data_IF_481769964955
#
_entry.id   IF_481769964955
#
_cell.length_a   1.000
_cell.length_b   1.000
_cell.length_c   1.000
_cell.angle_alpha   90.00
_cell.angle_beta   90.00
_cell.angle_gamma   90.00
#
_symmetry.space_group_name_H-M   'P 1'
#
loop_
_entity.id
_entity.type
_entity.pdbx_description
1 polymer ?
#
# COMPACT_ATOMS: atom_id res chain seq x y z
N UNK A 1 5.23 2.03 -1.60
CA UNK A 1 5.15 2.85 -1.01
C UNK A 1 5.44 4.32 -1.94
N UNK A 2 6.43 4.06 -2.37
CA UNK A 2 6.94 4.95 -3.59
C UNK A 2 5.95 4.92 -4.97
N UNK A 3 5.49 3.85 -5.51
CA UNK A 3 4.50 4.00 -6.67
C UNK A 3 3.28 4.35 -6.05
N UNK A 4 2.68 4.48 -4.32
CA UNK A 4 1.49 5.30 -4.20
C UNK A 4 2.09 6.82 -4.39
N UNK A 5 2.81 6.87 -4.20
CA UNK A 5 3.38 8.79 -3.94
C UNK A 5 3.04 9.27 -5.23
N UNK A 6 3.92 8.48 -5.77
CA UNK A 6 4.04 9.14 -7.32
C UNK A 6 2.94 8.67 -8.44
N UNK A 7 1.85 8.13 -8.00
CA UNK A 7 0.26 8.00 -8.31
C UNK A 7 -0.47 9.22 -7.76
N UNK A 8 0.00 10.06 -6.67
CA UNK A 8 -0.41 10.95 -5.85
C UNK A 8 -1.45 10.89 -4.68
N UNK A 9 -0.70 9.40 -4.76
CA UNK A 9 -1.56 9.29 -3.15
C UNK A 9 -1.82 9.93 -1.85
N UNK A 10 -1.85 10.17 -0.62
CA UNK A 10 -2.20 11.00 0.08
C UNK A 10 -2.17 10.72 1.50
N UNK A 11 -2.45 8.74 1.31
CA UNK A 11 -3.30 7.46 2.25
C UNK A 11 -2.75 6.83 1.74
N UNK A 12 -1.60 5.79 2.60
CA UNK A 12 -1.44 4.81 2.04
C UNK A 12 -1.26 3.72 3.58
N UNK A 13 -1.78 2.61 3.36
CA UNK A 13 -2.15 1.80 4.49
C UNK A 13 -1.24 0.52 3.92
N UNK A 14 -0.85 -0.42 5.31
CA UNK A 14 0.21 -1.54 4.47
C UNK A 14 -0.10 -2.31 6.01
N UNK A 15 -1.01 -3.40 5.15
CA UNK A 15 -1.28 -4.41 5.94
C UNK A 15 -0.15 -5.23 5.46
N UNK A 16 0.33 -6.27 6.58
CA UNK A 16 1.15 -7.38 7.02
C UNK A 16 0.71 -8.36 8.12
N UNK A 17 1.24 -9.39 7.57
CA UNK A 17 0.77 -10.97 8.44
C UNK A 17 1.68 -11.78 7.80
N UNK A 18 2.15 -12.87 9.55
CA UNK A 18 3.32 -13.53 9.18
C UNK A 18 2.37 -15.22 9.64
N UNK A 19 2.25 -16.23 8.87
CA UNK A 19 2.00 -17.67 8.89
C UNK A 19 2.70 -18.73 8.96
N UNK A 20 3.46 -18.85 9.67
CA UNK A 20 4.46 -19.82 9.16
C UNK A 20 5.76 -19.01 8.66
N UNK A 21 5.85 -19.67 7.41
CA UNK A 21 7.12 -19.38 6.70
C UNK A 21 6.52 -18.43 5.64
N UNK A 22 5.14 -18.03 6.05
CA UNK A 22 4.35 -17.28 5.13
C UNK A 22 3.80 -15.95 5.05
N UNK A 23 4.44 -14.94 4.97
CA UNK A 23 4.47 -13.64 4.68
C UNK A 23 3.24 -12.55 3.87
N UNK A 24 2.30 -12.28 4.27
CA UNK A 24 1.61 -11.59 3.09
C UNK A 24 1.69 -10.50 3.79
N UNK A 25 1.41 -9.14 2.66
CA UNK A 25 1.86 -8.03 2.84
C UNK A 25 0.51 -7.34 1.37
N UNK A 26 -0.31 -6.46 2.06
CA UNK A 26 -1.03 -5.77 1.25
C UNK A 26 -0.82 -4.09 1.43
N UNK A 27 -0.83 -3.82 0.10
CA UNK A 27 -0.50 -2.15 0.09
C UNK A 27 -1.83 -1.88 -0.70
N UNK A 28 -2.70 -0.80 0.17
CA UNK A 28 -3.65 0.04 -0.25
C UNK A 28 -3.06 1.46 -0.36
N UNK A 29 -3.69 2.39 -1.26
CA UNK A 29 -3.63 3.48 -1.39
C UNK A 29 -4.72 4.10 -1.88
N UNK A 30 -4.99 5.76 -2.22
CA UNK A 30 -5.81 6.74 -2.76
C UNK A 30 -5.23 7.67 -4.19
N UNK A 31 -4.48 6.56 -4.27
CA UNK A 31 -3.55 7.18 -5.40
C UNK A 31 -4.50 7.65 -7.11
N UNK A 32 -3.99 7.77 -8.17
CA UNK A 32 -4.81 7.60 -9.27
C UNK A 32 -4.85 6.22 -10.17
N UNK A 33 -4.74 5.54 -9.17
CA UNK A 33 -5.17 3.82 -9.75
C UNK A 33 -4.61 3.40 -11.02
N UNK A 34 -4.49 2.01 -11.14
CA UNK A 34 -3.65 1.58 -12.24
C UNK A 34 -4.98 1.11 -12.96
N UNK A 35 -4.56 1.72 -14.83
CA UNK A 35 -5.20 1.98 -15.75
C UNK A 35 -5.36 -0.19 -16.02
N UNK A 36 -6.70 -0.19 -16.51
CA UNK A 36 -6.89 -2.11 -17.00
C UNK A 36 -6.04 -2.58 -17.62
N UNK A 37 -5.76 -2.11 -18.65
CA UNK A 37 -5.09 -2.62 -19.23
C UNK A 37 -3.49 -2.77 -18.80
N UNK A 38 -3.29 -2.11 -17.77
CA UNK A 38 -1.53 -2.54 -17.25
C UNK A 38 -1.77 -3.49 -16.06
N UNK A 39 -2.96 -3.68 -15.40
CA UNK A 39 -2.80 -4.08 -14.05
C UNK A 39 -2.10 -5.80 -13.76
N UNK A 40 -2.24 -6.10 -15.41
CA UNK A 40 -1.69 -7.45 -15.25
C UNK A 40 -0.17 -7.42 -15.87
N UNK A 41 0.40 -6.35 -16.58
CA UNK A 41 1.54 -6.08 -16.89
C UNK A 41 2.37 -5.33 -15.91
N UNK A 42 1.82 -4.48 -14.57
CA UNK A 42 2.78 -3.62 -13.81
C UNK A 42 3.88 -4.31 -13.19
N UNK A 43 3.72 -5.90 -13.20
CA UNK A 43 5.11 -6.87 -12.80
C UNK A 43 5.73 -6.89 -13.64
N UNK A 44 5.90 -7.04 -14.94
CA UNK A 44 6.31 -7.07 -16.31
C UNK A 44 7.74 -6.03 -15.89
N UNK A 45 9.15 -6.44 -16.58
CA UNK A 45 10.16 -6.03 -16.65
C UNK A 45 9.91 -4.18 -17.35
N UNK A 46 10.37 -3.03 -17.36
CA UNK A 46 10.20 -2.70 -18.11
C UNK A 46 8.89 -1.31 -18.02
N UNK A 47 8.00 -2.01 -17.21
CA UNK A 47 6.87 -1.49 -17.91
C UNK A 47 6.91 -0.64 -16.96
N UNK A 48 6.21 0.85 -16.74
CA UNK A 48 5.87 1.72 -15.97
C UNK A 48 5.09 2.59 -16.95
N UNK A 49 4.40 3.62 -16.56
CA UNK A 49 3.48 4.43 -16.54
C UNK A 49 4.72 6.01 -17.06
N UNK A 50 6.06 6.10 -16.04
CA UNK A 50 6.67 7.26 -16.15
C UNK A 50 7.87 7.22 -17.40
N UNK A 51 7.42 6.51 -18.45
CA UNK A 51 8.60 6.77 -19.71
C UNK A 51 9.45 8.68 -19.73
N UNK A 52 8.07 9.22 -19.18
CA UNK A 52 8.89 10.80 -19.45
C UNK A 52 9.53 11.36 -17.79
N UNK A 53 9.36 10.33 -16.84
CA UNK A 53 10.06 11.65 -15.71
C UNK A 53 10.86 10.84 -15.11
N UNK A 54 12.16 10.84 -15.29
CA UNK A 54 13.36 10.23 -14.07
C UNK A 54 13.07 10.87 -12.69
N UNK A 55 12.53 10.52 -11.78
CA UNK A 55 12.95 10.75 -10.29
C UNK A 55 14.05 10.70 -9.66
N UNK A 56 14.94 11.34 -9.56
CA UNK A 56 15.99 11.30 -8.71
C UNK A 56 15.57 12.07 -7.41
N UNK A 57 15.70 10.50 -6.35
CA UNK A 57 15.83 10.96 -4.80
C UNK A 57 17.18 10.41 -3.75
N UNK A 58 17.09 10.50 -2.58
CA UNK A 58 18.13 9.88 -2.52
C UNK A 58 18.64 8.77 -1.99
N UNK A 59 17.70 7.71 -2.65
CA UNK A 59 18.05 6.48 -2.91
C UNK A 59 18.10 5.95 -4.21
N UNK A 60 18.79 7.15 -5.22
CA UNK A 60 18.89 7.13 -7.02
C UNK A 60 18.01 7.33 -7.91
N UNK A 61 18.27 6.79 -8.63
CA UNK A 61 17.08 6.53 -9.96
C UNK A 61 16.32 5.93 -10.41
N UNK A 62 14.81 6.45 -9.82
CA UNK A 62 13.45 5.44 -10.10
C UNK A 62 13.00 5.68 -11.35
N UNK A 63 12.26 4.69 -11.69
CA UNK A 63 11.59 4.84 -12.42
C UNK A 63 11.84 4.24 -13.91
N UNK A 64 12.43 2.90 -13.59
CA UNK A 64 12.77 2.17 -14.59
C UNK A 64 12.15 0.52 -14.81
N UNK A 65 10.77 1.08 -14.02
CA UNK A 65 9.80 -0.40 -13.93
C UNK A 65 10.33 -1.65 -14.06
N UNK A 66 11.91 -1.35 -13.08
CA UNK A 66 12.02 -3.22 -12.47
C UNK A 66 11.22 -2.79 -11.03
N UNK A 67 11.00 -2.14 -9.71
CA UNK A 67 10.52 -2.81 -8.90
C UNK A 67 9.67 -3.82 -8.05
N UNK A 68 8.62 -3.44 -9.46
CA UNK A 68 7.32 -4.87 -9.37
C UNK A 68 7.70 -5.76 -9.55
N UNK A 69 8.53 -5.66 -10.95
CA UNK A 69 9.13 -6.97 -11.53
C UNK A 69 9.95 -7.86 -10.41
N UNK A 70 10.97 -7.09 -9.57
CA UNK A 70 11.74 -7.86 -9.06
C UNK A 70 10.99 -8.50 -7.82
N UNK A 71 9.58 -7.59 -7.38
CA UNK A 71 8.80 -8.33 -6.62
C UNK A 71 8.48 -9.46 -6.88
N UNK A 72 7.76 -9.49 -7.93
CA UNK A 72 7.20 -10.76 -8.56
C UNK A 72 8.16 -11.92 -8.77
N UNK A 73 9.44 -11.35 -9.20
CA UNK A 73 10.43 -12.91 -9.19
C UNK A 73 10.41 -13.70 -7.88
N UNK A 74 10.71 -12.46 -6.88
CA UNK A 74 10.89 -13.29 -5.06
C UNK A 74 9.52 -13.33 -4.27
N UNK A 75 8.68 -13.14 -5.38
CA UNK A 75 7.38 -13.59 -4.51
C UNK A 75 6.35 -14.91 -4.63
N UNK A 76 6.08 -15.41 -3.68
CA UNK A 76 5.04 -16.61 -4.16
C UNK A 76 3.76 -15.49 -5.02
N UNK A 77 3.39 -15.33 -4.11
CA UNK A 77 2.26 -14.20 -5.48
C UNK A 77 2.47 -12.56 -5.62
N UNK A 78 2.28 -11.93 -6.64
CA UNK A 78 1.81 -10.14 -6.42
C UNK A 78 0.75 -10.04 -7.42
N UNK A 79 -0.16 -9.24 -6.85
CA UNK A 79 -1.44 -9.36 -7.51
C UNK A 79 -2.05 -7.86 -7.40
N UNK A 80 -2.78 -7.81 -8.48
CA UNK A 80 -3.57 -6.31 -7.87
C UNK A 80 -4.44 -6.75 -7.72
N UNK A 81 -5.13 -6.49 -6.53
CA UNK A 81 -6.56 -6.89 -5.98
C UNK A 81 -7.42 -5.67 -6.44
N UNK A 82 -7.48 -4.42 -6.59
CA UNK A 82 -8.77 -3.82 -6.92
C UNK A 82 -8.08 -2.66 -7.32
N UNK A 83 -8.72 -1.51 -8.24
CA UNK A 83 -8.17 -0.73 -9.01
C UNK A 83 -8.93 0.12 -9.10
N UNK A 84 -9.36 1.65 -9.05
CA UNK A 84 -10.08 2.29 -9.36
C UNK A 84 -9.43 3.47 -10.11
N UNK A 85 -10.41 3.63 -11.04
CA UNK A 85 -9.63 5.07 -11.86
C UNK A 85 -9.60 6.05 -11.10
N UNK A 86 -8.77 7.23 -10.93
CA UNK A 86 -8.57 8.14 -9.96
C UNK A 86 -9.01 8.01 -8.53
N UNK A 87 -9.20 6.83 -7.99
CA UNK A 87 -9.68 6.20 -6.53
C UNK A 87 -9.24 4.55 -6.11
N UNK A 88 -8.43 4.76 -6.35
CA UNK A 88 -6.79 4.58 -5.23
C UNK A 88 -6.56 3.08 -6.12
N UNK A 89 -5.65 2.33 -5.57
CA UNK A 89 -5.35 0.65 -5.78
C UNK A 89 -4.94 -0.11 -4.51
N UNK A 90 -5.12 -1.58 -5.21
CA UNK A 90 -4.36 -2.40 -3.98
C UNK A 90 -3.72 -3.45 -4.06
N UNK A 91 -2.37 -3.89 -3.93
CA UNK A 91 -1.41 -4.60 -3.95
C UNK A 91 -1.28 -5.96 -3.31
N UNK A 92 -1.55 -7.02 -3.48
CA UNK A 92 -1.17 -7.88 -2.19
C UNK A 92 0.22 -8.50 -2.99
N UNK A 93 1.14 -8.98 -1.81
CA UNK A 93 2.72 -9.77 -2.58
C UNK A 93 1.98 -11.07 -1.13
N UNK A 94 2.39 -11.97 -1.29
CA UNK A 94 3.00 -13.24 -0.79
C UNK A 94 4.16 -13.92 -0.65
N UNK A 95 5.33 -13.89 0.31
CA UNK A 95 6.11 -14.15 0.31
C UNK A 95 6.58 -15.65 1.04
N UNK A 96 7.92 -16.50 0.64
CA UNK A 96 7.73 -17.48 1.17
C UNK A 96 9.51 -17.15 2.05
N UNK A 97 9.07 -16.56 3.38
CA UNK A 97 10.39 -16.37 4.36
C UNK A 97 11.41 -17.89 4.38
N UNK A 98 11.01 -18.51 4.24
CA UNK A 98 11.66 -19.77 4.42
C UNK A 98 12.69 -20.00 2.73
N UNK A 99 12.43 -19.41 1.91
CA UNK A 99 13.23 -19.26 0.61
C UNK A 99 13.69 -18.28 0.73
N UNK A 100 12.87 -16.66 1.08
CA UNK A 100 13.89 -15.37 1.46
C UNK A 100 14.03 -15.21 2.15
N UNK A 101 15.07 -15.22 3.53
CA UNK A 101 14.96 -15.41 4.79
C UNK A 101 14.85 -13.39 5.36
N UNK A 102 14.21 -13.39 6.32
CA UNK A 102 13.82 -12.32 6.65
C UNK A 102 15.28 -11.84 7.09
N UNK A 103 15.95 -10.95 7.05
CA UNK A 103 17.33 -10.26 7.59
C UNK A 103 17.08 -10.19 9.09
N UNK A 104 16.41 -9.45 9.40
CA UNK A 104 15.75 -8.59 10.67
C UNK A 104 14.38 -9.25 10.93
N UNK A 105 14.95 -8.63 12.41
CA UNK A 105 12.96 -8.70 13.11
C UNK A 105 12.15 -7.62 12.60
N UNK A 106 11.03 -7.94 12.21
CA UNK A 106 9.84 -7.24 11.64
C UNK A 106 8.95 -6.20 12.77
N UNK A 107 8.98 -6.99 13.97
CA UNK A 107 8.24 -5.90 14.92
C UNK A 107 8.92 -5.22 15.96
N UNK A 108 10.39 -4.89 15.54
CA UNK A 108 11.00 -3.97 16.16
C UNK A 108 11.02 -2.61 16.03
N UNK A 109 10.46 -1.78 16.53
CA UNK A 109 10.28 -0.23 16.12
C UNK A 109 12.05 0.54 16.17
N UNK A 110 12.31 1.18 15.42
CA UNK A 110 13.58 2.29 15.17
C UNK A 110 13.48 3.00 16.52
N UNK A 111 14.38 3.61 16.63
CA UNK A 111 14.55 4.57 17.97
C UNK A 111 14.56 6.00 17.13
N UNK A 112 13.78 6.90 17.47
CA UNK A 112 13.64 8.09 16.73
C UNK A 112 14.32 9.17 17.46
N UNK A 113 15.08 9.96 16.66
CA UNK A 113 16.17 11.48 17.45
C UNK A 113 15.07 12.36 16.86
N UNK A 114 16.19 13.48 17.57
CA UNK A 114 15.77 14.84 16.80
C UNK A 114 16.95 15.34 15.97
N UNK A 115 16.43 15.76 15.16
CA UNK A 115 17.48 16.49 13.81
C UNK A 115 17.68 17.71 14.29
N UNK A 116 18.21 18.71 14.61
CA UNK A 116 18.89 20.34 15.53
C UNK A 116 17.72 20.99 14.93
N UNK A 117 16.77 20.92 13.73
CA UNK A 117 16.30 21.97 12.80
C UNK A 117 15.00 21.29 12.84
N UNK A 118 14.09 20.94 14.28
CA UNK A 118 12.34 20.68 14.35
C UNK A 118 12.21 19.43 13.59
N UNK A 119 13.25 19.28 12.79
CA UNK A 119 13.38 17.47 12.45
C UNK A 119 13.21 16.15 13.19
N UNK A 120 12.34 15.18 13.01
CA UNK A 120 12.61 13.54 13.17
C UNK A 120 13.32 12.90 12.71
N UNK A 121 14.46 12.45 13.05
CA UNK A 121 15.28 11.41 12.36
C UNK A 121 15.52 9.82 13.24
N UNK A 122 15.71 8.93 12.02
CA UNK A 122 16.34 7.46 12.42
C UNK A 122 17.39 7.58 12.90
N UNK A 123 17.45 6.97 14.43
CA UNK A 123 19.03 7.08 14.71
C UNK A 123 19.65 5.75 14.98
N UNK A 124 18.44 4.78 15.03
CA UNK A 124 18.74 3.23 15.13
C UNK A 124 17.74 2.47 14.89
N UNK A 125 18.19 1.41 14.84
CA UNK A 125 17.03 -0.27 14.41
C UNK A 125 17.10 -0.55 13.68
N UNK A 126 16.33 -2.29 13.40
CA UNK A 126 16.35 -2.81 11.81
C UNK A 126 15.81 -2.32 11.17
N UNK A 127 16.43 -2.93 10.28
CA UNK A 127 16.25 -2.15 8.66
C UNK A 127 15.00 -3.48 8.57
N UNK A 128 14.42 -2.98 8.74
CA UNK A 128 12.60 -3.55 8.48
C UNK A 128 11.86 -3.11 7.73
N UNK A 129 10.14 -3.91 7.82
CA UNK A 129 9.16 -3.23 7.35
C UNK A 129 8.95 -1.65 8.13
N UNK A 130 8.75 -1.55 9.25
CA UNK A 130 8.59 -0.72 10.19
C UNK A 130 9.69 0.80 10.28
N UNK A 131 10.76 0.25 9.82
CA UNK A 131 11.52 1.23 9.85
C UNK A 131 11.42 2.05 8.13
N UNK A 132 10.94 0.82 6.96
CA UNK A 132 10.58 1.88 5.75
C UNK A 132 9.89 2.62 5.47
N UNK A 133 8.62 2.20 6.38
CA UNK A 133 7.89 2.79 6.47
C UNK A 133 8.02 4.55 7.21
N UNK A 134 8.70 4.23 8.30
CA UNK A 134 9.06 5.52 8.80
C UNK A 134 9.85 6.64 8.15
N UNK A 135 11.25 5.91 7.48
CA UNK A 135 12.05 6.75 6.91
C UNK A 135 11.13 7.31 5.79
N UNK A 136 9.76 6.30 4.88
CA UNK A 136 9.21 6.83 4.21
C UNK A 136 8.14 8.72 4.52
N UNK A 137 8.13 8.20 5.28
CA UNK A 137 7.12 9.10 6.29
C UNK A 137 7.84 10.53 6.80
N UNK A 138 8.80 9.99 6.89
CA UNK A 138 9.85 11.63 7.31
C UNK A 138 10.67 11.82 5.99
N UNK A 139 10.90 10.79 4.95
CA UNK A 139 11.17 12.14 3.36
C UNK A 139 9.84 12.75 2.70
N UNK A 140 8.72 12.17 3.34
CA UNK A 140 6.88 12.65 2.28
C UNK A 140 6.47 13.58 3.38
N UNK A 141 6.95 14.06 4.56
CA UNK A 141 6.58 15.47 5.88
C UNK A 141 5.16 15.72 4.84
N UNK A 142 4.10 16.03 5.29
CA UNK A 142 2.66 16.62 4.90
C UNK A 142 1.96 16.33 3.68
N UNK A 143 3.27 15.35 2.87
CA UNK A 143 2.11 15.00 1.78
C UNK A 143 1.91 13.11 1.88
N UNK A 144 2.43 12.64 2.56
CA UNK A 144 1.54 11.14 2.63
C UNK A 144 1.78 10.47 3.85
N UNK A 145 0.96 10.25 4.22
CA UNK A 145 0.25 9.56 5.60
C UNK A 145 0.20 7.65 4.88
N UNK A 146 0.69 7.44 6.08
CA UNK A 146 1.21 5.71 6.22
C UNK A 146 0.27 5.04 7.44
N UNK A 147 -0.12 4.35 7.14
CA UNK A 147 -0.78 3.39 8.42
C UNK A 147 -0.10 1.92 8.44
N UNK A 148 0.57 1.59 9.28
CA UNK A 148 1.31 -0.04 9.14
C UNK A 148 0.35 -0.86 10.55
N UNK A 149 -0.31 -2.00 9.97
CA UNK A 149 -1.14 -2.84 11.34
C UNK A 149 -0.90 -4.34 10.28
N UNK A 150 -1.89 -5.07 11.32
CA UNK A 150 -2.53 -6.10 10.37
C UNK A 150 -3.71 -5.90 9.66
N UNK A 151 -4.37 -6.66 8.97
CA UNK A 151 -5.15 -6.35 8.00
C UNK A 151 -6.54 -6.11 9.03
N UNK A 152 -6.89 -6.71 10.52
CA UNK A 152 -8.17 -5.85 11.27
C UNK A 152 -7.90 -4.45 11.36
N UNK A 153 -6.41 -4.05 12.13
CA UNK A 153 -5.89 -2.69 12.51
C UNK A 153 -6.31 -1.77 10.99
N UNK A 154 -6.01 -2.43 9.99
CA UNK A 154 -5.80 -1.95 8.33
C UNK A 154 -7.59 -0.88 8.16
N UNK A 155 -8.53 -2.55 8.24
CA UNK A 155 -9.67 -2.01 7.89
C UNK A 155 -10.21 -1.34 9.00
N UNK A 156 -9.74 -1.53 10.02
CA UNK A 156 -10.72 -0.55 11.22
C UNK A 156 -10.06 1.21 10.74
N UNK A 157 -8.96 1.18 10.65
CA UNK A 157 -8.01 2.22 10.13
C UNK A 157 -9.00 2.90 8.93
N UNK A 158 -9.03 2.27 7.71
CA UNK A 158 -9.83 2.77 6.85
C UNK A 158 -11.31 3.30 7.23
N UNK A 159 -11.92 2.51 7.53
CA UNK A 159 -13.17 2.82 8.24
C UNK A 159 -13.41 4.18 8.54
N UNK A 160 -12.66 4.26 9.69
CA UNK A 160 -12.09 5.82 10.11
C UNK A 160 -12.25 6.46 9.97
N UNK A 161 -11.23 6.61 8.79
CA UNK A 161 -9.92 7.94 7.78
C UNK A 161 -10.80 8.30 6.67
N UNK A 162 -11.40 7.13 6.21
CA UNK A 162 -11.82 7.34 4.82
C UNK A 162 -13.45 7.91 4.78
N UNK A 163 -13.79 9.14 3.90
CA UNK A 163 -14.61 9.31 3.64
C UNK A 163 -15.53 9.08 2.38
N UNK A 164 -16.70 8.53 2.36
CA UNK A 164 -17.53 8.42 1.31
C UNK A 164 -17.63 9.10 0.91
N UNK A 165 -17.14 9.17 -0.95
CA UNK A 165 -17.63 10.59 -1.77
C UNK A 165 -18.93 10.69 -2.21
N UNK A 166 -19.54 8.91 -2.15
CA UNK A 166 -20.86 9.07 -2.69
C UNK A 166 -22.40 9.06 -1.43
N UNK A 167 -23.15 10.27 -1.40
CA UNK A 167 -24.21 10.00 -0.65
C UNK A 167 -25.06 8.84 -0.48
N UNK A 168 -25.81 9.07 0.77
CA UNK A 168 -26.61 7.70 0.77
C UNK A 168 -27.92 7.40 0.27
N UNK A 169 -28.10 8.40 -0.92
CA UNK A 169 -29.02 7.90 -1.98
C UNK A 169 -28.46 7.71 -3.26
N UNK A 170 -27.08 7.98 -3.32
CA UNK A 170 -26.13 7.48 -4.10
C UNK A 170 -25.95 5.90 -4.19
N UNK A 171 -25.39 5.65 -3.12
CA UNK A 171 -25.18 4.56 -2.14
C UNK A 171 -26.19 3.43 -2.37
N UNK A 172 -27.24 3.60 -2.79
CA UNK A 172 -28.54 2.70 -2.98
C UNK A 172 -28.69 2.10 -4.00
N UNK A 173 -28.21 3.05 -5.00
CA UNK A 173 -27.92 2.48 -6.79
C UNK A 173 -26.52 1.68 -7.08
N UNK A 174 -25.96 2.02 -6.18
CA UNK A 174 -24.46 0.99 -6.07
C UNK A 174 -24.46 -0.65 -6.15
N UNK A 175 -24.56 -1.40 -7.42
CA UNK A 175 -24.97 -2.61 -7.58
C UNK A 175 -24.03 -3.76 -7.30
N UNK A 176 -22.72 -3.20 -7.12
CA UNK A 176 -21.52 -3.82 -7.34
C UNK A 176 -20.27 -2.63 -6.46
N UNK A 177 -19.90 -3.33 -5.14
CA UNK A 177 -19.22 -3.01 -4.30
C UNK A 177 -17.80 -2.35 -5.04
N UNK A 178 -17.48 -3.14 -6.16
CA UNK A 178 -16.63 -2.68 -6.98
C UNK A 178 -16.30 -1.79 -7.93
N UNK A 179 -17.60 -0.94 -7.90
CA UNK A 179 -18.17 0.22 -8.55
C UNK A 179 -17.51 1.61 -8.06
N UNK A 180 -16.98 1.58 -6.30
CA UNK A 180 -16.51 2.50 -5.56
C UNK A 180 -14.96 2.32 -5.53
N UNK A 181 -14.51 3.18 -5.30
CA UNK A 181 -12.82 3.79 -4.86
C UNK A 181 -12.69 2.40 -4.04
N UNK A 182 -11.07 2.15 -3.93
CA UNK A 182 -10.78 0.86 -3.40
C UNK A 182 -10.59 1.12 -1.75
N UNK A 183 -10.98 2.24 -1.44
CA UNK A 183 -10.37 2.37 0.41
C UNK A 183 -11.85 2.67 0.68
N UNK A 184 -13.28 3.01 -0.31
CA UNK A 184 -14.60 3.62 0.34
C UNK A 184 -15.24 1.90 0.67
N UNK A 185 -15.23 0.90 -0.31
CA UNK A 185 -15.36 -0.26 0.18
C UNK A 185 -15.65 -1.05 1.45
N UNK A 186 -14.63 -0.68 2.13
CA UNK A 186 -14.75 -0.28 3.59
C UNK A 186 -15.44 0.28 4.18
N UNK A 187 -15.74 1.36 4.15
CA UNK A 187 -16.52 1.82 5.31
C UNK A 187 -18.11 2.06 4.79
N UNK A 188 -18.38 1.52 3.60
CA UNK A 188 -19.86 1.40 2.91
C UNK A 188 -20.47 0.09 3.78
N UNK A 189 -19.75 -0.41 3.93
CA UNK A 189 -20.10 -2.09 4.59
C UNK A 189 -20.97 -1.97 5.83
N UNK A 190 -22.20 -2.30 6.02
CA UNK A 190 -23.54 -1.84 6.75
C UNK A 190 -23.25 -3.36 7.65
N UNK A 191 -22.50 -4.16 7.51
CA UNK A 191 -22.50 -5.86 8.94
C UNK A 191 -21.33 -6.02 8.67
N UNK A 192 -21.16 -7.23 9.29
CA UNK A 192 -19.88 -7.84 9.67
C UNK A 192 -19.71 -8.96 8.30
N UNK A 193 -20.37 -9.43 7.30
CA UNK A 193 -20.65 -9.77 6.19
C UNK A 193 -20.22 -9.25 4.85
N UNK A 194 -20.83 -8.11 5.00
CA UNK A 194 -20.44 -7.16 3.55
C UNK A 194 -19.31 -6.77 4.12
N UNK A 195 -18.27 -5.96 5.23
CA UNK A 195 -16.99 -5.64 5.86
C UNK A 195 -16.03 -6.77 5.32
N UNK A 196 -16.53 -8.28 5.62
CA UNK A 196 -15.95 -9.02 5.47
C UNK A 196 -15.73 -9.51 3.40
N UNK A 197 -16.84 -9.03 2.95
CA UNK A 197 -16.30 -9.03 1.18
C UNK A 197 -16.14 -8.17 1.01
N UNK A 198 -16.26 -6.99 1.33
CA UNK A 198 -14.87 -5.86 1.18
C UNK A 198 -14.05 -5.76 1.35
N UNK A 199 -13.54 -6.07 2.64
CA UNK A 199 -11.77 -6.23 2.80
C UNK A 199 -11.20 -7.63 1.81
N UNK A 200 -11.90 -8.75 1.82
CA UNK A 200 -11.50 -9.40 0.84
C UNK A 200 -11.12 -9.22 -0.78
N UNK A 201 -12.55 -8.15 -1.20
CA UNK A 201 -12.18 -7.57 -2.48
C UNK A 201 -10.73 -6.91 -2.84
N UNK A 202 -10.34 -5.94 -1.66
CA UNK A 202 -9.14 -5.06 -1.82
C UNK A 202 -7.97 -6.43 -1.01
N UNK A 203 -7.84 -7.38 -1.18
CA UNK A 203 -6.68 -8.04 -0.59
C UNK A 203 -6.26 -8.30 1.47
N UNK A 204 -7.41 -7.83 2.09
CA UNK A 204 -7.23 -7.78 3.23
C UNK A 204 -8.04 -9.13 4.07
#
# INVERSE_FOLDING_TARGET
LRNARDAGARHVYLATSKDGDVRTLVVLDDGRGIPKGLRERIFDARVTSKLDSVHVDRWGVHGRGMALFSVRENALSAEVMASAPGAGSSIRVVVDTGSLAERTDQSTWPTMGEDGEDGRTIVRGPHNIIRCCAEFVLDERGRVDVWLGSAADIVATIREQTRVHLDASELLFVDDVNELGVLERIPVAADASELLVAARSVGL
#
